data_IF_579080623935
#
_entry.id   IF_579080623935
#
_cell.length_a   1.000
_cell.length_b   1.000
_cell.length_c   1.000
_cell.angle_alpha   90.00
_cell.angle_beta   90.00
_cell.angle_gamma   90.00
#
_symmetry.space_group_name_H-M   'P 1'
#
loop_
_entity.id
_entity.type
_entity.pdbx_description
1 polymer ?
#
# COMPACT_ATOMS: atom_id res chain seq x y z
N UNK A 1 -20.59 9.74 -0.41
CA UNK A 1 -19.46 8.93 -1.63
C UNK A 1 -18.28 9.52 -1.51
N UNK A 2 -17.65 9.55 -0.62
CA UNK A 2 -16.33 10.66 0.04
C UNK A 2 -15.09 9.58 -0.96
N UNK A 3 -15.41 10.54 -2.30
CA UNK A 3 -14.02 10.76 -2.90
C UNK A 3 -12.79 10.33 -2.24
N UNK A 4 -11.76 9.43 -2.50
CA UNK A 4 -10.89 8.72 -1.75
C UNK A 4 -10.05 9.92 -2.43
N UNK A 5 -9.46 10.85 -2.31
CA UNK A 5 -8.57 12.25 -3.11
C UNK A 5 -7.67 12.06 -2.67
N UNK A 6 -6.59 11.25 -3.31
CA UNK A 6 -5.25 11.75 -3.31
C UNK A 6 -4.72 13.06 -3.89
N UNK A 7 -4.28 13.72 -3.19
CA UNK A 7 -4.06 15.32 -3.54
C UNK A 7 -2.23 15.30 -4.08
N UNK A 8 -2.38 15.93 -5.08
CA UNK A 8 -1.08 16.12 -5.99
C UNK A 8 -0.21 16.83 -5.30
N UNK A 9 1.08 16.93 -4.79
CA UNK A 9 1.77 18.09 -4.08
C UNK A 9 3.21 18.24 -4.78
N UNK A 10 4.02 19.67 -4.85
CA UNK A 10 4.69 19.64 -5.46
C UNK A 10 5.64 20.03 -4.49
N UNK A 11 7.31 19.57 -4.31
CA UNK A 11 8.22 19.72 -3.41
C UNK A 11 9.27 20.37 -4.47
N UNK A 12 9.82 21.77 -3.90
CA UNK A 12 11.51 22.53 -4.23
C UNK A 12 12.51 21.19 -2.92
N UNK A 13 13.04 21.16 -3.50
CA UNK A 13 14.45 20.52 -3.02
C UNK A 13 15.54 20.38 -3.33
N UNK A 14 16.57 20.78 -2.33
CA UNK A 14 17.88 20.67 -2.38
C UNK A 14 18.70 19.70 -3.69
N UNK A 15 19.95 19.69 -4.48
CA UNK A 15 19.86 18.56 -4.90
C UNK A 15 20.63 17.77 -4.35
N UNK A 16 21.12 17.83 -3.00
CA UNK A 16 21.77 16.89 -2.39
C UNK A 16 21.02 16.19 -1.77
N UNK A 17 20.05 16.99 -1.04
CA UNK A 17 18.60 16.20 -0.43
C UNK A 17 17.80 15.27 -1.66
N UNK A 18 17.75 15.81 -2.70
CA UNK A 18 17.33 14.81 -3.51
C UNK A 18 17.68 13.59 -3.69
N UNK A 19 19.38 13.60 -4.18
CA UNK A 19 20.16 12.51 -4.46
C UNK A 19 20.04 11.51 -2.75
N UNK A 20 19.99 12.10 -1.82
CA UNK A 20 20.27 11.58 -0.69
C UNK A 20 18.78 10.19 -0.53
N UNK A 21 17.60 10.91 -0.83
CA UNK A 21 16.20 10.91 -0.93
C UNK A 21 16.39 9.10 -2.25
N UNK A 22 16.57 9.58 -3.38
CA UNK A 22 16.88 8.83 -4.69
C UNK A 22 17.56 7.14 -3.98
N UNK A 23 18.45 7.69 -3.40
CA UNK A 23 19.67 6.37 -2.42
C UNK A 23 18.36 5.74 -1.48
N UNK A 24 17.82 6.16 -0.57
CA UNK A 24 17.11 5.61 0.20
C UNK A 24 16.03 4.70 -0.57
N UNK A 25 15.68 5.64 -1.17
CA UNK A 25 14.40 4.53 -2.24
C UNK A 25 14.76 3.20 -2.65
N UNK A 26 16.06 2.90 -3.28
CA UNK A 26 16.77 2.74 -3.94
C UNK A 26 17.32 1.29 -2.25
N UNK A 27 17.82 1.59 -1.54
CA UNK A 27 17.74 0.87 -0.85
C UNK A 27 16.71 0.16 0.04
N UNK A 28 15.68 1.04 -0.10
CA UNK A 28 13.91 0.52 0.58
C UNK A 28 13.83 -0.60 -0.80
N UNK A 29 14.14 -0.96 -1.69
CA UNK A 29 13.33 -1.21 -3.29
C UNK A 29 12.07 -0.22 -3.21
N UNK A 30 11.87 0.21 -3.05
CA UNK A 30 10.71 1.52 -3.17
C UNK A 30 10.91 2.94 -4.19
N UNK A 31 9.78 2.94 -5.16
CA UNK A 31 9.95 3.98 -6.20
C UNK A 31 10.21 5.17 -5.39
N UNK A 32 10.94 6.33 -6.04
CA UNK A 32 11.16 7.43 -5.05
C UNK A 32 9.67 8.21 -4.62
N UNK A 33 9.20 8.37 -5.04
CA UNK A 33 7.87 8.87 -5.30
C UNK A 33 6.92 7.83 -3.84
N UNK A 34 7.04 6.73 -3.56
CA UNK A 34 6.45 5.67 -2.33
C UNK A 34 7.32 6.15 -1.16
N UNK A 35 8.09 6.29 -1.79
CA UNK A 35 8.95 6.32 -0.48
C UNK A 35 8.75 8.07 0.61
N UNK A 36 8.66 8.72 -0.83
CA UNK A 36 8.94 10.11 0.06
C UNK A 36 7.36 10.35 0.57
N UNK A 37 6.21 9.43 -0.11
CA UNK A 37 4.76 9.13 0.42
C UNK A 37 4.70 8.69 1.82
N UNK A 38 5.73 7.46 1.68
CA UNK A 38 6.12 6.89 3.07
C UNK A 38 6.37 7.42 4.40
N UNK A 39 7.32 8.69 4.46
CA UNK A 39 7.81 9.15 4.93
C UNK A 39 7.27 10.73 5.68
N UNK A 40 6.35 10.81 4.47
CA UNK A 40 5.47 12.26 4.76
C UNK A 40 4.60 11.68 5.41
N UNK A 41 3.77 10.25 5.09
CA UNK A 41 2.63 10.15 6.43
C UNK A 41 3.38 9.70 7.62
N UNK A 42 4.53 8.97 7.68
CA UNK A 42 5.21 8.52 9.22
C UNK A 42 5.04 9.73 9.64
N UNK A 43 5.56 10.85 9.28
CA UNK A 43 5.61 12.51 9.94
C UNK A 43 4.75 12.72 10.65
N UNK A 44 3.17 13.32 10.17
CA UNK A 44 2.25 13.24 10.49
C UNK A 44 0.65 12.33 10.70
N UNK A 45 1.12 11.39 11.14
CA UNK A 45 0.48 10.14 11.67
C UNK A 45 -0.10 10.54 12.68
N UNK A 46 0.69 10.58 13.43
CA UNK A 46 0.22 10.89 15.50
C UNK A 46 -0.59 12.03 15.42
N UNK A 47 -0.58 12.85 14.34
CA UNK A 47 -1.38 14.39 14.16
C UNK A 47 -2.94 14.18 13.72
N UNK A 48 -2.83 13.02 13.38
CA UNK A 48 -4.20 13.06 12.79
C UNK A 48 -5.07 11.89 14.20
N UNK A 49 -6.86 12.19 13.90
CA UNK A 49 -7.52 11.62 14.69
C UNK A 49 -7.33 10.34 15.03
N UNK A 50 -7.65 9.27 15.72
CA UNK A 50 -7.57 8.40 16.10
C UNK A 50 -7.99 7.14 14.64
N UNK A 51 -9.14 7.14 14.54
CA UNK A 51 -9.77 6.35 13.48
C UNK A 51 -9.25 6.46 12.64
N UNK A 52 -8.73 7.95 12.01
CA UNK A 52 -8.05 8.48 10.88
C UNK A 52 -6.76 7.57 10.75
N UNK A 53 -5.86 8.09 12.31
CA UNK A 53 -4.67 7.35 11.80
C UNK A 53 -4.73 5.74 11.76
N UNK A 54 -5.13 4.95 12.25
CA UNK A 54 -5.80 3.18 12.98
C UNK A 54 -6.03 3.08 11.31
N UNK A 55 -7.12 3.67 10.30
CA UNK A 55 -7.36 3.07 9.05
C UNK A 55 -5.98 3.27 8.06
N UNK A 56 -5.03 4.51 8.11
CA UNK A 56 -3.89 4.70 7.75
C UNK A 56 -3.19 3.39 7.66
N UNK A 57 -2.87 3.10 8.90
CA UNK A 57 -2.01 2.52 9.69
C UNK A 57 -2.44 0.57 9.10
N UNK A 58 -3.49 0.20 9.41
CA UNK A 58 -4.32 -0.91 8.59
C UNK A 58 -4.22 -1.01 6.50
N UNK A 59 -4.29 0.14 6.20
CA UNK A 59 -4.12 0.22 4.77
C UNK A 59 -2.60 0.00 4.34
N UNK A 60 -1.37 0.45 4.88
CA UNK A 60 -0.36 0.45 4.86
C UNK A 60 0.28 -0.78 5.17
N UNK A 61 -0.33 -1.41 6.40
CA UNK A 61 0.18 -2.60 6.69
C UNK A 61 -0.20 -3.89 5.76
N UNK A 62 -1.55 -3.93 5.20
CA UNK A 62 -1.69 -4.34 4.21
C UNK A 62 -0.91 -4.49 2.71
N UNK A 63 -0.64 -3.01 2.32
CA UNK A 63 0.36 -3.08 1.22
C UNK A 63 1.50 -3.71 1.35
N UNK A 64 1.83 -3.62 2.66
CA UNK A 64 3.43 -3.88 3.33
C UNK A 64 2.96 -5.76 2.98
N UNK A 65 2.19 -6.38 3.24
CA UNK A 65 1.67 -7.88 3.52
C UNK A 65 1.47 -7.86 1.90
N UNK A 66 0.92 -7.48 0.93
CA UNK A 66 1.11 -7.32 -0.77
C UNK A 66 2.50 -7.89 -1.34
N UNK A 67 3.44 -6.42 -0.20
CA UNK A 67 4.78 -6.19 -1.23
C UNK A 67 5.17 -7.51 -1.32
N UNK A 68 5.11 -8.05 0.04
CA UNK A 68 5.73 -9.18 0.46
C UNK A 68 5.44 -10.69 -0.27
N UNK A 69 4.33 -10.71 -0.07
CA UNK A 69 3.54 -11.67 -0.91
C UNK A 69 3.93 -11.93 -2.29
N UNK A 70 4.30 -10.39 -2.96
CA UNK A 70 4.48 -10.30 -4.44
C UNK A 70 6.13 -10.65 -4.86
N UNK A 71 6.79 -10.12 -3.64
CA UNK A 71 8.28 -10.42 -3.89
C UNK A 71 8.66 -12.15 -3.57
N UNK A 72 7.54 -12.68 -2.55
CA UNK A 72 7.93 -13.94 -2.42
C UNK A 72 7.24 -14.84 -3.66
N UNK A 73 6.36 -14.61 -4.39
CA UNK A 73 5.49 -15.07 -5.53
C UNK A 73 6.02 -14.40 -7.10
N UNK A 74 7.02 -13.69 -6.82
CA UNK A 74 8.16 -13.32 -8.00
C UNK A 74 9.61 -14.33 -7.70
N UNK A 75 10.08 -14.80 -6.50
CA UNK A 75 11.02 -15.27 -5.95
C UNK A 75 10.86 -16.94 -6.25
N UNK A 76 9.59 -17.34 -6.60
CA UNK A 76 8.62 -18.66 -6.25
C UNK A 76 8.46 -18.63 -7.85
N UNK A 77 8.48 -17.40 -9.01
CA UNK A 77 8.52 -18.04 -10.60
C UNK A 77 6.89 -18.11 -10.79
N UNK A 78 5.99 -17.59 -9.76
CA UNK A 78 4.46 -18.31 -9.97
C UNK A 78 3.69 -16.78 -10.29
N UNK A 79 4.30 -15.91 -10.77
CA UNK A 79 3.90 -14.64 -11.59
C UNK A 79 3.47 -15.07 -13.22
N UNK A 80 1.65 -15.28 -12.69
CA UNK A 80 1.37 -15.25 -15.04
C UNK A 80 1.28 -13.61 -14.98
N UNK A 81 0.48 -13.51 -16.59
CA UNK A 81 0.02 -11.99 -16.54
C UNK A 81 -1.00 -11.80 -16.17
N UNK A 82 -1.43 -11.43 -14.72
CA UNK A 82 -2.29 -11.13 -13.64
C UNK A 82 -1.91 -10.97 -12.43
N UNK A 83 -0.71 -10.20 -12.87
CA UNK A 83 0.47 -9.54 -11.38
C UNK A 83 -0.92 -9.38 -10.64
N UNK A 84 -1.48 -8.83 -10.42
CA UNK A 84 -2.53 -8.07 -9.28
C UNK A 84 -3.49 -8.99 -8.51
N UNK A 85 -3.87 -10.41 -9.68
CA UNK A 85 -4.91 -10.99 -9.11
C UNK A 85 -4.33 -11.89 -8.64
N UNK A 86 -3.03 -12.31 -9.08
CA UNK A 86 -1.83 -13.47 -8.23
C UNK A 86 -1.56 -12.68 -6.46
N UNK A 87 -1.41 -11.43 -6.83
CA UNK A 87 -1.39 -10.96 -5.25
C UNK A 87 -2.43 -10.67 -4.31
N UNK A 88 -3.70 -10.61 -4.80
CA UNK A 88 -4.74 -10.61 -4.31
C UNK A 88 -5.09 -11.96 -3.95
N UNK A 89 -4.67 -12.71 -4.33
CA UNK A 89 -5.23 -14.32 -4.08
C UNK A 89 -4.42 -15.24 -3.24
N UNK A 90 -3.47 -14.55 -3.26
CA UNK A 90 -2.23 -14.99 -2.02
C UNK A 90 -2.28 -14.25 -0.47
N UNK A 91 -3.13 -12.97 -0.65
CA UNK A 91 -3.14 -12.13 0.21
C UNK A 91 -4.20 -12.87 1.14
N UNK A 92 -5.43 -13.32 0.16
CA UNK A 92 -7.14 -14.04 0.74
C UNK A 92 -7.17 -15.23 1.05
N UNK A 93 -6.10 -16.25 0.89
CA UNK A 93 -5.59 -17.41 0.73
C UNK A 93 -5.12 -17.85 2.60
N UNK A 94 -4.05 -16.77 2.98
CA UNK A 94 -3.68 -16.13 4.15
C UNK A 94 -4.47 -15.71 4.80
N UNK A 95 -4.79 -16.77 5.98
CA UNK A 95 -5.70 -16.36 7.27
C UNK A 95 -5.12 -15.02 7.53
N UNK A 96 -4.20 -14.32 8.15
CA UNK A 96 -3.47 -13.49 8.36
C UNK A 96 -4.13 -12.43 7.79
N UNK A 97 -3.36 -12.20 6.52
CA UNK A 97 -3.96 -11.11 5.64
C UNK A 97 -5.15 -11.17 5.33
N UNK A 98 -5.40 -11.92 4.96
CA UNK A 98 -6.98 -11.80 5.10
C UNK A 98 -7.91 -11.21 5.70
N UNK A 99 -7.78 -11.60 7.06
CA UNK A 99 -8.00 -10.83 8.31
C UNK A 99 -7.72 -9.25 8.07
N UNK A 100 -6.81 -8.89 7.77
CA UNK A 100 -5.93 -7.51 7.72
C UNK A 100 -7.42 -6.65 6.30
N UNK A 101 -7.03 -7.63 5.13
CA UNK A 101 -7.70 -6.93 4.10
C UNK A 101 -9.30 -7.21 4.09
N UNK A 102 -10.30 -8.27 5.33
CA UNK A 102 -11.46 -7.60 5.51
C UNK A 102 -11.56 -6.43 6.41
N UNK A 103 -10.68 -6.41 7.24
CA UNK A 103 -10.75 -5.01 8.01
C UNK A 103 -10.25 -3.83 7.19
N UNK A 104 -9.54 -3.48 6.38
CA UNK A 104 -9.52 -2.29 5.54
C UNK A 104 -10.43 -2.00 4.62
N UNK A 105 -11.58 -3.06 3.97
CA UNK A 105 -12.27 -3.10 2.66
C UNK A 105 -14.14 -2.78 3.88
N UNK A 106 -13.81 -3.10 5.22
CA UNK A 106 -14.96 -3.56 5.84
C UNK A 106 -16.02 -4.18 5.46
N UNK A 107 -15.43 -5.42 4.69
CA UNK A 107 -16.11 -6.33 4.21
C UNK A 107 -15.40 -7.53 4.01
N UNK A 108 -16.17 -9.08 3.67
CA UNK A 108 -15.44 -9.95 3.41
C UNK A 108 -14.81 -10.32 1.98
N UNK A 109 -14.04 -10.72 2.20
CA UNK A 109 -12.87 -10.73 1.08
C UNK A 109 -13.28 -11.00 -0.60
N UNK A 110 -14.59 -11.86 -0.53
CA UNK A 110 -15.55 -12.11 -1.54
C UNK A 110 -17.02 -11.48 -1.44
N UNK A 111 -17.28 -10.65 -0.85
CA UNK A 111 -17.91 -9.86 -1.08
C UNK A 111 -18.00 -8.63 -1.95
N UNK A 112 -19.08 -8.79 -3.12
CA UNK A 112 -19.11 -7.98 -4.17
C UNK A 112 -19.29 -6.12 -3.97
N UNK A 113 -18.87 -5.05 -4.78
CA UNK A 113 -19.38 -3.88 -4.32
C UNK A 113 -19.03 -3.44 -3.14
N UNK A 114 -18.07 -3.94 -2.42
CA UNK A 114 -17.36 -3.24 -0.87
C UNK A 114 -16.30 -1.48 -1.76
N UNK A 115 -16.64 -1.01 -0.79
CA UNK A 115 -16.53 0.10 -1.41
C UNK A 115 -14.88 0.56 -0.82
N UNK A 116 -14.30 -0.51 -0.33
CA UNK A 116 -12.85 -0.22 0.31
C UNK A 116 -12.27 -0.78 -0.60
N UNK A 117 -12.87 -1.82 -1.62
CA UNK A 117 -12.08 -3.14 -2.55
C UNK A 117 -11.38 -2.40 -3.76
N UNK A 118 -11.95 -1.53 -4.38
CA UNK A 118 -12.15 -0.74 -5.71
C UNK A 118 -10.61 -0.15 -5.62
N UNK A 119 -10.25 0.94 -4.53
CA UNK A 119 -8.86 1.35 -4.27
C UNK A 119 -8.00 0.79 -3.69
N UNK A 120 -8.32 -0.08 -2.96
CA UNK A 120 -6.92 -1.01 -2.49
C UNK A 120 -6.67 -1.60 -3.45
N UNK A 121 -7.56 -2.42 -4.12
CA UNK A 121 -6.88 -3.49 -5.42
C UNK A 121 -6.11 -2.38 -6.40
N UNK A 122 -6.48 -1.19 -6.41
CA UNK A 122 -5.61 -0.73 -7.50
C UNK A 122 -4.38 0.06 -7.00
N UNK A 123 -3.74 -0.07 -5.66
CA UNK A 123 -2.40 0.05 -4.97
C UNK A 123 -2.12 -1.43 -4.49
N UNK A 124 -2.49 -2.68 -5.22
CA UNK A 124 -1.95 -3.95 -5.17
C UNK A 124 -1.77 -4.14 -6.66
N UNK A 125 -1.15 -3.39 -7.81
CA UNK A 125 -1.53 -3.59 -9.11
C UNK A 125 0.04 -2.85 -9.96
#
# INVERSE_FOLDING_TARGET
MTSQNTTRVSLRLKNDVHGAILRRAEDAGLDPSAYMQDILEKAVIEDLPEDLRLRIERERALYEAAQRKAREAFADGVFDEHFTRTVFRLLVEDNDTRTLYEDVIGAEAGADGAPGKTPVNMYLG
#
